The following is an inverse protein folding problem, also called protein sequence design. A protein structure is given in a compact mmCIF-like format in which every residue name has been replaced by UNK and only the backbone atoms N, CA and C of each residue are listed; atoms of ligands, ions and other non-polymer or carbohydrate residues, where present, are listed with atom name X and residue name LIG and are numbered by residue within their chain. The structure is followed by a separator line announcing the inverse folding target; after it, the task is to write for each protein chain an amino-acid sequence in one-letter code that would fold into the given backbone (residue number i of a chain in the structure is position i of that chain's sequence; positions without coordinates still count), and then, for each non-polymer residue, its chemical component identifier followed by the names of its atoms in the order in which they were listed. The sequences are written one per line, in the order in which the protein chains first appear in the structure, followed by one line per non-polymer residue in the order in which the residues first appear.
data_IF_500907630995
#
_entry.id   IF_500907630995
#
_cell.length_a   1.000
_cell.length_b   1.000
_cell.length_c   1.000
_cell.angle_alpha   90.00
_cell.angle_beta   90.00
_cell.angle_gamma   90.00
#
_symmetry.space_group_name_H-M   'P 1'
#
loop_
_entity.id
_entity.type
_entity.pdbx_description
1 polymer ?
#
# COMPACT_ATOMS: atom_id res chain seq x y z
N UNK A 1 6.39 -0.98 -21.91
CA UNK A 1 5.90 -0.16 -21.03
C UNK A 1 6.51 -0.10 -19.66
N UNK A 2 6.41 0.98 -19.38
CA UNK A 2 6.84 1.29 -17.53
C UNK A 2 5.46 1.70 -16.41
N UNK A 3 5.57 0.30 -15.48
CA UNK A 3 4.85 0.74 -14.79
C UNK A 3 5.35 2.62 -14.26
N UNK A 4 4.34 2.85 -13.17
CA UNK A 4 4.45 3.83 -12.31
C UNK A 4 5.73 3.67 -11.12
N UNK A 5 5.47 2.31 -10.67
CA UNK A 5 6.22 2.09 -9.60
C UNK A 5 7.80 1.83 -10.32
N UNK A 6 7.69 1.46 -11.18
CA UNK A 6 9.00 1.36 -11.82
C UNK A 6 9.35 2.63 -12.30
N UNK A 7 8.90 3.87 -12.81
CA UNK A 7 9.27 4.80 -13.45
C UNK A 7 9.98 5.22 -11.48
N UNK A 8 9.20 5.73 -10.77
CA UNK A 8 9.30 6.61 -9.42
C UNK A 8 10.45 5.98 -8.94
N UNK A 9 11.08 4.34 -9.17
CA UNK A 9 12.09 3.64 -8.81
C UNK A 9 13.17 3.68 -9.40
N UNK A 10 13.02 4.32 -10.89
CA UNK A 10 14.02 4.57 -11.81
C UNK A 10 14.31 6.17 -11.27
N UNK A 11 13.37 7.39 -10.74
CA UNK A 11 14.09 8.51 -10.53
C UNK A 11 14.79 8.58 -8.98
N UNK A 12 14.10 7.10 -8.30
CA UNK A 12 14.70 7.18 -7.28
C UNK A 12 16.46 7.01 -7.12
N UNK A 13 16.89 5.75 -7.75
CA UNK A 13 17.84 5.09 -7.97
C UNK A 13 18.97 6.08 -8.79
N UNK A 14 18.06 7.12 -9.61
CA UNK A 14 19.24 8.20 -10.51
C UNK A 14 19.24 9.25 -9.68
N UNK A 15 19.02 8.97 -8.71
CA UNK A 15 19.26 10.61 -7.43
C UNK A 15 17.93 11.86 -7.76
N UNK A 16 17.84 11.77 -9.00
CA UNK A 16 16.58 12.50 -9.28
C UNK A 16 15.21 13.02 -7.90
N UNK A 17 15.50 12.27 -7.47
CA UNK A 17 14.28 12.11 -6.19
C UNK A 17 14.91 11.91 -5.52
N UNK A 18 14.36 12.21 -3.92
CA UNK A 18 14.88 12.35 -2.42
C UNK A 18 13.96 12.16 -1.89
N UNK A 19 12.83 11.72 -1.60
CA UNK A 19 11.74 11.79 -0.53
C UNK A 19 12.35 11.69 0.79
N UNK A 20 11.85 11.96 1.72
CA UNK A 20 12.09 12.37 3.34
C UNK A 20 11.09 12.40 3.55
N UNK A 21 10.03 11.66 4.82
CA UNK A 21 9.26 12.52 5.42
C UNK A 21 9.44 13.52 6.57
N UNK A 22 8.89 14.38 7.01
CA UNK A 22 9.12 14.69 8.90
C UNK A 22 9.14 14.29 9.74
N UNK A 23 8.03 12.95 9.64
CA UNK A 23 8.23 11.99 10.85
C UNK A 23 8.41 11.00 10.84
N UNK A 24 8.67 9.89 11.43
CA UNK A 24 9.01 8.38 11.36
C UNK A 24 7.98 7.44 11.16
N UNK A 25 7.88 6.92 10.56
CA UNK A 25 6.70 5.97 10.20
C UNK A 25 6.99 4.68 10.23
N UNK A 26 5.51 3.82 10.70
CA UNK A 26 5.94 1.99 10.47
C UNK A 26 4.69 2.07 9.51
N UNK A 27 5.12 1.36 8.39
CA UNK A 27 4.21 1.29 7.51
C UNK A 27 4.40 -0.39 6.48
N UNK A 28 3.28 -0.89 6.32
CA UNK A 28 2.72 -2.22 6.14
C UNK A 28 2.46 -2.53 4.42
N UNK A 29 3.00 -3.02 3.13
CA UNK A 29 2.75 -2.96 1.80
C UNK A 29 1.75 -4.13 1.90
N UNK A 30 0.81 -3.29 1.22
CA UNK A 30 -0.49 -4.62 0.85
C UNK A 30 0.33 -4.63 -0.97
N UNK A 31 0.19 -6.31 -1.06
CA UNK A 31 0.54 -6.21 -2.41
C UNK A 31 -0.37 -6.75 -3.16
N UNK A 32 -0.82 -5.52 -4.05
CA UNK A 32 -1.84 -6.00 -5.34
C UNK A 32 -1.56 -6.76 -5.99
N UNK A 33 -2.77 -7.85 -6.45
CA UNK A 33 -2.75 -9.02 -7.09
C UNK A 33 -1.89 -8.69 -8.92
N UNK A 34 -2.50 -7.91 -9.46
CA UNK A 34 -1.63 -7.64 -10.34
C UNK A 34 0.02 -7.06 -10.40
N UNK A 35 0.57 -6.65 -9.53
CA UNK A 35 1.45 -6.39 -8.91
C UNK A 35 2.26 -7.57 -9.19
N UNK A 36 1.98 -8.28 -7.69
CA UNK A 36 2.69 -9.73 -7.23
C UNK A 36 2.27 -10.74 -7.95
N UNK A 37 1.32 -11.00 -8.90
CA UNK A 37 0.80 -12.36 -8.83
C UNK A 37 1.24 -12.54 -10.83
N UNK A 38 0.62 -11.23 -11.69
CA UNK A 38 0.35 -11.28 -12.76
C UNK A 38 2.05 -10.63 -13.31
N UNK A 39 2.36 -9.33 -13.21
CA UNK A 39 3.70 -8.83 -13.23
C UNK A 39 4.75 -9.11 -12.33
N UNK A 40 4.57 -10.13 -11.03
CA UNK A 40 6.42 -10.42 -10.60
C UNK A 40 6.96 -9.16 -9.94
N UNK A 41 5.87 -8.26 -9.76
CA UNK A 41 6.96 -6.71 -9.07
C UNK A 41 6.67 -6.83 -7.59
N UNK A 42 6.79 -7.90 -6.82
CA UNK A 42 7.13 -7.90 -5.45
C UNK A 42 8.23 -6.59 -4.68
N UNK A 43 9.61 -6.77 -5.26
CA UNK A 43 10.44 -5.91 -4.93
C UNK A 43 10.46 -4.53 -4.86
N UNK A 44 10.20 -4.16 -6.30
CA UNK A 44 9.78 -2.33 -6.31
C UNK A 44 9.01 -1.80 -5.47
N UNK A 45 8.12 -2.02 -5.27
CA UNK A 45 7.25 -1.06 -3.87
C UNK A 45 7.97 -1.53 -2.99
N UNK A 46 8.63 -2.29 -2.21
CA UNK A 46 9.40 -2.56 -0.89
C UNK A 46 10.98 -1.42 -1.09
N UNK A 47 12.06 -1.43 -2.53
CA UNK A 47 12.73 -0.75 -2.20
C UNK A 47 12.36 0.90 -2.60
N UNK A 48 11.04 1.12 -3.33
CA UNK A 48 10.84 2.31 -3.16
C UNK A 48 10.61 3.22 -1.90
N UNK A 49 9.49 1.91 -0.45
CA UNK A 49 9.62 2.35 0.56
C UNK A 49 10.65 2.42 1.40
N UNK A 50 11.85 1.57 1.58
CA UNK A 50 12.97 1.47 2.00
C UNK A 50 13.86 2.71 1.48
N UNK A 51 13.97 3.59 0.51
CA UNK A 51 14.42 4.79 -0.15
C UNK A 51 13.55 5.87 0.41
N UNK A 52 12.35 5.95 0.87
CA UNK A 52 12.00 6.71 1.11
C UNK A 52 12.68 7.15 3.11
N UNK A 53 12.79 8.51 3.21
CA UNK A 53 13.59 8.57 4.37
C UNK A 53 12.25 8.68 5.70
N UNK A 54 12.77 8.29 7.19
CA UNK A 54 11.73 8.31 7.77
C UNK A 54 10.40 6.75 7.96
N UNK A 55 10.67 6.22 6.63
CA UNK A 55 9.59 4.69 6.57
C UNK A 55 10.72 3.96 7.49
N UNK A 56 9.94 3.20 8.52
CA UNK A 56 10.45 1.94 8.70
C UNK A 56 9.00 0.95 8.30
N UNK A 57 9.83 0.02 6.78
CA UNK A 57 9.00 -0.81 6.53
C UNK A 57 8.56 -1.88 7.23
N UNK A 58 7.81 -2.72 7.70
CA UNK A 58 7.18 -3.87 8.39
C UNK A 58 7.00 -4.28 7.08
N UNK A 59 7.12 -6.07 7.26
CA UNK A 59 6.21 -7.31 6.65
C UNK A 59 4.79 -7.42 7.55
N UNK A 60 4.06 -8.35 6.44
CA UNK A 60 3.05 -9.19 6.62
C UNK A 60 3.14 -10.53 6.91
N UNK A 61 2.67 -11.46 7.65
CA UNK A 61 2.76 -12.67 7.30
C UNK A 61 2.42 -13.10 5.51
N UNK A 62 1.35 -12.83 5.45
CA UNK A 62 0.58 -13.27 3.90
C UNK A 62 1.21 -11.74 3.36
N UNK A 63 2.15 -12.01 2.51
CA UNK A 63 3.17 -11.25 1.41
C UNK A 63 3.13 -11.60 0.13
N UNK A 64 3.41 -10.71 -0.68
CA UNK A 64 3.99 -10.94 -2.12
C UNK A 64 3.02 -11.87 -3.10
N UNK A 65 3.42 -13.31 -3.77
CA UNK A 65 2.54 -13.52 -4.30
C UNK A 65 1.26 -14.65 -3.68
N UNK A 66 1.78 -14.64 -2.06
CA UNK A 66 0.87 -15.35 -1.11
C UNK A 66 -0.21 -14.35 -0.37
N UNK A 67 -0.42 -13.02 -0.91
CA UNK A 67 -0.28 -12.26 0.04
C UNK A 67 -2.62 -12.26 -0.40
N UNK A 68 -3.22 -12.22 0.88
CA UNK A 68 -4.68 -12.02 0.41
C UNK A 68 -5.19 -10.75 -0.64
N UNK A 69 -6.03 -11.29 -1.36
CA UNK A 69 -6.81 -10.14 -1.81
C UNK A 69 -7.10 -8.82 -1.22
N UNK A 70 -7.47 -7.60 -1.69
CA UNK A 70 -8.24 -6.59 -1.37
C UNK A 70 -9.38 -6.52 -1.07
N UNK A 71 -10.46 -7.99 -2.08
CA UNK A 71 -11.37 -8.41 -1.80
C UNK A 71 -12.07 -7.41 -3.20
N UNK A 72 -11.29 -6.85 -4.20
CA UNK A 72 -12.11 -5.77 -5.19
C UNK A 72 -12.01 -7.01 -6.42
N UNK A 73 -11.64 -7.99 -6.65
CA UNK A 73 -11.79 -8.68 -7.70
C UNK A 73 -12.91 -9.33 -8.34
N UNK A 74 -12.56 -9.59 -9.42
CA UNK A 74 -13.99 -11.05 -10.04
C UNK A 74 -15.30 -9.94 -9.86
N UNK A 75 -15.63 -8.49 -9.73
CA UNK A 75 -16.69 -7.92 -9.82
C UNK A 75 -16.71 -7.74 -8.29
N UNK A 76 -16.19 -8.35 -7.33
CA UNK A 76 -16.70 -8.15 -6.05
C UNK A 76 -17.34 -6.65 -5.35
N UNK A 77 -16.16 -5.88 -5.57
CA UNK A 77 -16.34 -4.52 -4.93
C UNK A 77 -17.97 -3.97 -5.52
N UNK A 78 -18.57 -4.43 -6.29
CA UNK A 78 -19.96 -4.43 -6.66
C UNK A 78 -21.34 -5.04 -6.02
N UNK A 79 -20.81 -6.22 -5.48
CA UNK A 79 -21.75 -6.84 -5.07
C UNK A 79 -22.40 -7.38 -3.90
N UNK A 80 -22.84 -6.83 -3.44
CA UNK A 80 -23.86 -7.46 -1.70
C UNK A 80 -23.13 -8.87 -1.55
N UNK A 81 -22.66 -8.44 0.05
CA UNK A 81 -22.52 -9.64 0.44
C UNK A 81 -22.93 -9.79 1.59
N UNK A 82 -23.91 -10.90 2.11
CA UNK A 82 -24.10 -11.33 3.19
C UNK A 82 -23.39 -12.16 4.54
N UNK A 83 -21.96 -12.25 4.01
CA UNK A 83 -20.62 -12.65 4.96
C UNK A 83 -19.94 -11.14 5.04
N UNK A 84 -19.08 -11.63 5.89
CA UNK A 84 -17.98 -10.97 6.24
C UNK A 84 -16.49 -10.37 5.17
N UNK A 85 -17.26 -9.52 4.74
CA UNK A 85 -16.41 -8.89 3.24
C UNK A 85 -14.41 -9.17 3.53
N UNK A 86 -14.18 -9.87 2.37
CA UNK A 86 -12.58 -9.78 2.33
C UNK A 86 -11.98 -8.73 2.86
N UNK A 87 -12.13 -7.84 2.40
CA UNK A 87 -11.35 -6.11 2.84
C UNK A 87 -11.31 -5.87 4.08
N UNK A 88 -12.16 -6.10 4.98
CA UNK A 88 -12.09 -6.37 6.35
C UNK A 88 -11.32 -7.28 7.20
N UNK A 89 -11.26 -8.69 6.51
CA UNK A 89 -10.20 -9.69 7.10
C UNK A 89 -8.62 -9.43 6.50
N UNK A 90 -9.14 -8.85 5.45
CA UNK A 90 -7.06 -8.41 5.05
C UNK A 90 -6.73 -6.89 5.39
N UNK A 91 -7.49 -6.35 5.69
CA UNK A 91 -7.34 -4.73 6.50
C UNK A 91 -6.78 -5.52 8.33
N UNK A 92 -7.87 -5.95 8.99
CA UNK A 92 -7.63 -6.44 10.23
C UNK A 92 -5.87 -7.27 10.56
N UNK A 93 -6.17 -7.83 9.48
CA UNK A 93 -4.53 -8.87 9.35
C UNK A 93 -3.50 -7.83 9.34
N UNK A 94 -3.72 -7.04 8.07
CA UNK A 94 -2.25 -5.88 7.98
C UNK A 94 -2.14 -5.04 9.21
N UNK A 95 -3.48 -4.64 9.95
CA UNK A 95 -3.25 -3.77 11.50
C UNK A 95 -2.20 -4.46 12.16
N UNK A 96 -2.54 -5.49 12.18
CA UNK A 96 -1.54 -6.53 13.23
C UNK A 96 -0.41 -5.62 12.87
N UNK A 97 0.21 -5.85 11.59
CA UNK A 97 2.00 -5.44 11.75
C UNK A 97 2.02 -4.03 11.54
N UNK A 98 0.93 -2.83 10.91
CA UNK A 98 1.00 -1.34 11.16
C UNK A 98 -0.03 -0.82 11.18
N UNK A 99 -0.35 0.34 11.65
CA UNK A 99 -1.73 1.02 11.32
C UNK A 99 -1.47 1.92 10.27
N UNK A 100 -0.71 2.32 9.65
CA UNK A 100 -0.24 2.51 7.67
C UNK A 100 -0.07 1.69 7.36
N UNK A 101 -0.80 1.86 6.06
CA UNK A 101 -0.68 0.74 4.91
C UNK A 101 -0.50 1.86 3.85
N UNK A 102 0.17 0.77 2.80
CA UNK A 102 0.63 1.20 1.88
C UNK A 102 -0.14 0.82 0.57
N UNK A 103 -0.81 1.02 -0.01
CA UNK A 103 -1.15 0.31 -1.72
C UNK A 103 0.05 0.34 -2.70
N UNK A 104 -0.35 -0.29 -3.91
CA UNK A 104 0.30 0.05 -5.18
C UNK A 104 -1.28 0.06 -6.38
N UNK A 105 -2.28 0.06 -5.78
CA UNK A 105 -3.46 -0.42 -6.56
C UNK A 105 -4.77 0.60 -5.79
N UNK A 106 -5.50 1.30 -7.03
CA UNK A 106 -6.40 2.18 -6.30
C UNK A 106 -8.03 1.74 -6.34
N UNK A 107 -8.44 0.15 -6.73
CA UNK A 107 -8.91 -0.36 -6.26
C UNK A 107 -8.69 -1.05 -4.62
N UNK A 108 -7.38 -1.50 -4.61
CA UNK A 108 -7.16 -1.90 -3.12
C UNK A 108 -7.24 -0.56 -2.22
N UNK A 109 -7.13 0.52 -2.38
CA UNK A 109 -7.35 1.74 -1.67
C UNK A 109 -8.74 2.10 -1.55
N UNK A 110 -9.75 1.83 -2.41
CA UNK A 110 -10.65 1.87 -2.12
C UNK A 110 -11.46 1.14 -1.60
N UNK A 111 -11.31 -0.30 -1.49
CA UNK A 111 -12.12 -1.25 -0.56
C UNK A 111 -11.62 -1.20 0.36
N UNK A 112 -10.20 -1.10 1.16
CA UNK A 112 -9.80 -0.49 2.47
C UNK A 112 -9.99 0.54 3.33
N UNK A 113 -10.28 1.70 2.36
CA UNK A 113 -10.80 2.60 2.92
C UNK A 113 -12.56 2.42 2.90
N UNK A 114 -13.34 1.58 2.42
CA UNK A 114 -14.90 1.18 2.50
C UNK A 114 -14.60 0.39 3.91
N UNK A 115 -13.49 -0.71 4.18
CA UNK A 115 -14.00 -1.10 5.02
C UNK A 115 -13.34 -0.54 6.75
N UNK A 116 -12.81 0.67 6.18
CA UNK A 116 -12.29 1.73 8.21
C UNK A 116 -13.42 2.54 7.84
N UNK A 117 -14.61 2.62 6.49
CA UNK A 117 -15.60 3.75 7.18
C UNK A 117 -16.92 2.74 7.69
N UNK A 118 -16.71 1.90 7.91
CA UNK A 118 -17.70 1.07 8.05
C UNK A 118 -17.58 -0.11 9.76
N UNK A 119 -16.11 0.40 10.05
CA UNK A 119 -15.80 -0.47 11.27
C UNK A 119 -14.72 0.51 11.76
N UNK A 120 -15.55 1.10 13.23
CA UNK A 120 -14.76 1.66 14.21
C UNK A 120 -13.69 1.38 14.84
N UNK A 121 -12.98 0.11 14.52
CA UNK A 121 -11.64 -0.75 15.30
C UNK A 121 -10.99 -0.43 14.03
N UNK A 122 -11.29 -0.23 12.17
CA UNK A 122 -10.28 -0.14 11.73
C UNK A 122 -10.17 1.41 11.30
N UNK A 123 -11.28 2.39 11.50
CA UNK A 123 -11.42 3.90 11.70
C UNK A 123 -9.83 4.97 11.74
N UNK A 124 -9.36 3.80 12.50
CA UNK A 124 -8.27 4.99 13.11
C UNK A 124 -6.61 4.35 12.30
N UNK A 125 -6.90 3.82 11.21
CA UNK A 125 -5.75 3.44 10.50
C UNK A 125 -5.45 4.82 9.73
N UNK A 126 -4.43 4.58 9.20
CA UNK A 126 -3.94 5.21 7.47
C UNK A 126 -3.85 4.68 6.16
N UNK A 127 -4.41 4.43 4.93
CA UNK A 127 -4.37 3.85 3.82
C UNK A 127 -3.69 5.07 2.88
N UNK A 128 -2.76 4.70 2.81
CA UNK A 128 -1.63 5.49 1.35
C UNK A 128 -1.49 5.17 0.38
N UNK A 129 -1.57 5.46 -0.86
CA UNK A 129 -1.30 4.96 -2.11
C UNK A 129 0.57 5.49 -1.66
N UNK A 130 0.84 4.19 -2.86
CA UNK A 130 2.81 4.37 -2.75
C UNK A 130 2.99 5.96 -3.40
N UNK A 131 2.87 6.42 -4.61
CA UNK A 131 3.20 7.73 -5.06
C UNK A 131 2.44 8.75 -4.18
N UNK A 132 1.80 8.59 -3.32
CA UNK A 132 1.05 9.97 -2.36
C UNK A 132 2.35 9.52 -1.54
N UNK A 133 2.88 8.74 -1.10
CA UNK A 133 3.97 8.73 -0.20
C UNK A 133 5.26 8.80 -0.41
N UNK A 134 5.59 8.70 -1.95
CA UNK A 134 6.57 9.34 -2.13
C UNK A 134 6.91 11.17 -2.18
N UNK A 135 5.31 11.34 -2.84
CA UNK A 135 4.99 12.98 -3.03
C UNK A 135 5.13 13.63 -1.82
N UNK A 136 4.63 13.05 -0.73
CA UNK A 136 4.36 13.86 0.70
C UNK A 136 6.25 13.83 1.28
N UNK A 137 6.57 12.75 0.63
CA UNK A 137 8.13 12.84 1.16
C UNK A 137 9.19 14.03 0.18
N UNK A 138 8.89 14.29 -0.99
CA UNK A 138 9.08 15.30 -1.85
C UNK A 138 9.08 16.41 -1.52
N UNK A 139 7.51 17.01 -0.57
CA UNK A 139 7.35 18.44 -0.48
C UNK A 139 7.77 18.99 0.73
N UNK A 140 8.70 17.70 1.65
CA UNK A 140 9.11 18.40 2.55
C UNK A 140 10.55 18.53 2.70
N UNK A 141 11.27 18.38 0.95
CA UNK A 141 12.51 18.64 0.78
C UNK A 141 12.69 19.88 0.37
N UNK A 142 11.24 20.75 -0.29
CA UNK A 142 11.11 21.82 -0.72
C UNK A 142 11.21 23.10 -0.09
N UNK A 143 10.78 22.90 1.08
CA UNK A 143 10.59 23.57 2.53
C UNK A 143 11.81 23.21 3.57
#
# INVERSE_FOLDING_TARGET
MVSHTQLILGLIDSGRIKPKLKQAEKVVFHDPCYMARYNNSVGTPRKILDAVGGITRVENLQRGKTAMCCGAGGGQMWMESSTKKINFIRLTDLRRSASTVAVGCPHCLTMFESAMSEDKVLSGMDIEELSEIVAKGLDNVQS
#
